data_IF_620766468435
#
_entry.id   IF_620766468435
#
_cell.length_a   1.000
_cell.length_b   1.000
_cell.length_c   1.000
_cell.angle_alpha   90.00
_cell.angle_beta   90.00
_cell.angle_gamma   90.00
#
_symmetry.space_group_name_H-M   'P 1'
#
loop_
_entity.id
_entity.type
_entity.pdbx_description
1 polymer ?
#
# COMPACT_ATOMS: atom_id res chain seq x y z
N UNK A 1 -11.15 10.72 5.73
CA UNK A 1 -11.38 10.24 4.51
C UNK A 1 -12.10 8.74 4.44
N UNK A 2 -13.40 8.48 3.64
CA UNK A 2 -13.81 7.10 4.15
C UNK A 2 -14.80 6.69 2.57
N UNK A 3 -14.39 5.29 2.20
CA UNK A 3 -15.10 4.46 1.80
C UNK A 3 -15.47 3.06 1.22
N UNK A 4 -15.51 2.62 0.22
CA UNK A 4 -15.40 0.94 0.06
C UNK A 4 -13.86 0.53 0.16
N UNK A 5 -13.40 -0.53 0.95
CA UNK A 5 -12.39 -1.12 0.82
C UNK A 5 -12.39 -2.72 0.44
N UNK A 6 -11.07 -2.87 -0.56
CA UNK A 6 -10.41 -4.02 -1.02
C UNK A 6 -9.30 -4.10 -0.54
N UNK A 7 -9.35 -5.86 -0.05
CA UNK A 7 -8.02 -5.84 0.43
C UNK A 7 -7.33 -7.09 -1.09
N UNK A 8 -6.31 -6.78 -1.14
CA UNK A 8 -5.09 -7.52 -2.13
C UNK A 8 -3.96 -8.09 -1.02
N UNK A 9 -4.57 -9.15 -1.30
CA UNK A 9 -3.37 -10.72 -0.73
C UNK A 9 -2.15 -10.48 -1.69
N UNK A 10 -1.16 -9.95 -1.38
CA UNK A 10 0.27 -10.08 -1.11
C UNK A 10 1.00 -11.23 -0.30
N UNK A 11 0.40 -11.70 0.67
CA UNK A 11 1.04 -12.40 1.44
C UNK A 11 2.31 -13.72 0.85
N UNK A 12 1.88 -13.84 -0.36
CA UNK A 12 2.54 -14.90 -1.01
C UNK A 12 3.88 -14.57 -1.61
N UNK A 13 4.01 -13.08 -1.96
CA UNK A 13 5.69 -12.59 -2.22
C UNK A 13 6.58 -12.34 -1.18
N UNK A 14 7.79 -12.86 -1.69
CA UNK A 14 9.07 -12.61 -1.15
C UNK A 14 9.63 -11.11 -1.04
N UNK A 15 10.08 -10.91 0.30
CA UNK A 15 10.93 -9.73 0.75
C UNK A 15 11.94 -9.56 -0.48
N UNK A 16 12.09 -8.04 -1.03
CA UNK A 16 12.85 -7.88 -2.44
C UNK A 16 11.83 -7.84 -3.49
N UNK A 17 10.57 -8.78 -3.37
CA UNK A 17 9.74 -8.85 -4.45
C UNK A 17 8.53 -7.40 -4.63
N UNK A 18 9.05 -6.81 -5.63
CA UNK A 18 8.29 -5.74 -5.51
C UNK A 18 6.67 -5.94 -5.91
N UNK A 19 5.43 -5.49 -5.75
CA UNK A 19 4.19 -5.85 -6.03
C UNK A 19 4.15 -5.02 -7.55
N UNK A 20 3.99 -5.73 -8.54
CA UNK A 20 3.48 -4.70 -9.77
C UNK A 20 2.29 -4.96 -10.11
N UNK A 21 1.32 -4.39 -11.62
CA UNK A 21 0.29 -4.25 -12.06
C UNK A 21 -0.33 -5.38 -11.68
N UNK A 22 0.11 -6.63 -12.54
CA UNK A 22 0.13 -8.13 -12.89
C UNK A 22 -0.50 -8.69 -11.73
N UNK A 23 0.13 -7.98 -10.48
CA UNK A 23 -0.15 -8.74 -8.94
C UNK A 23 -1.60 -8.51 -8.61
N UNK A 24 -1.65 -6.97 -8.79
CA UNK A 24 -2.89 -6.74 -8.09
C UNK A 24 -4.27 -6.99 -9.23
N UNK A 25 -3.80 -6.89 -10.38
CA UNK A 25 -5.15 -7.12 -11.56
C UNK A 25 -4.82 -8.64 -11.08
N UNK A 26 -4.21 -9.83 -10.99
CA UNK A 26 -4.23 -11.28 -10.70
C UNK A 26 -5.04 -11.44 -9.41
N UNK A 27 -5.07 -10.61 -8.45
CA UNK A 27 -5.78 -10.35 -6.97
C UNK A 27 -6.97 -10.44 -6.88
N UNK A 28 -7.32 -9.30 -7.89
CA UNK A 28 -8.81 -8.77 -7.99
C UNK A 28 -9.76 -10.09 -8.82
N UNK A 29 -8.83 -10.80 -9.75
CA UNK A 29 -9.85 -11.58 -10.71
C UNK A 29 -9.65 -12.84 -10.07
N UNK A 30 -8.89 -12.60 -8.78
CA UNK A 30 -9.06 -14.42 -8.33
C UNK A 30 -10.38 -13.95 -6.75
N UNK A 31 -10.49 -12.53 -6.39
CA UNK A 31 -12.18 -12.11 -5.43
C UNK A 31 -13.30 -11.98 -6.24
N UNK A 32 -12.89 -11.83 -8.29
CA UNK A 32 -13.71 -11.35 -8.56
C UNK A 32 -14.67 -10.58 -8.58
N UNK A 33 -13.29 -9.25 -7.83
CA UNK A 33 -13.88 -7.73 -8.00
C UNK A 33 -13.57 -6.90 -8.82
N UNK A 34 -14.13 -5.93 -9.29
CA UNK A 34 -13.57 -4.85 -9.80
C UNK A 34 -13.56 -3.29 -9.33
N UNK A 35 -12.31 -2.75 -9.24
CA UNK A 35 -12.34 -1.11 -8.63
C UNK A 35 -13.41 -0.44 -9.13
N UNK A 36 -13.74 0.69 -7.96
CA UNK A 36 -14.65 1.59 -8.30
C UNK A 36 -14.25 2.77 -7.95
N UNK A 37 -14.43 4.17 -8.63
CA UNK A 37 -14.18 5.45 -7.92
C UNK A 37 -14.15 5.34 -6.30
N UNK A 38 -13.14 6.22 -5.60
CA UNK A 38 -13.61 6.14 -4.05
C UNK A 38 -13.20 4.92 -3.28
N UNK A 39 -12.77 3.70 -4.16
CA UNK A 39 -12.47 2.57 -3.61
C UNK A 39 -11.29 2.69 -2.80
N UNK A 40 -10.77 2.06 -1.90
CA UNK A 40 -9.66 1.92 -0.58
C UNK A 40 -9.23 0.66 -0.67
N UNK A 41 -7.87 0.67 -1.74
CA UNK A 41 -7.19 -0.03 -1.62
C UNK A 41 -5.78 -0.72 -0.25
N UNK A 42 -5.91 -2.05 0.03
CA UNK A 42 -5.82 -2.16 1.34
C UNK A 42 -4.61 -3.55 0.68
N UNK A 43 -3.39 -3.25 0.89
CA UNK A 43 -2.41 -4.16 0.45
C UNK A 43 -1.76 -4.85 1.33
N UNK A 44 -2.38 -5.83 1.72
CA UNK A 44 -1.74 -7.17 2.82
C UNK A 44 -0.57 -7.89 2.39
N UNK A 45 0.31 -7.39 3.21
CA UNK A 45 1.70 -8.15 2.88
C UNK A 45 1.87 -9.62 4.19
N UNK A 46 1.21 -9.22 5.14
CA UNK A 46 1.57 -10.28 6.21
C UNK A 46 3.21 -9.77 6.73
N UNK A 47 3.81 -8.75 7.15
CA UNK A 47 4.75 -8.09 7.41
C UNK A 47 4.70 -7.30 8.97
N UNK A 48 3.44 -6.96 8.94
CA UNK A 48 3.10 -6.21 9.99
C UNK A 48 3.21 -7.43 11.46
N UNK A 49 3.23 -8.33 11.67
CA UNK A 49 3.35 -9.50 12.78
C UNK A 49 5.02 -8.89 12.89
N UNK A 50 5.76 -8.22 12.22
CA UNK A 50 7.10 -7.94 12.24
C UNK A 50 7.06 -6.46 12.86
N UNK A 51 5.96 -5.79 13.28
CA UNK A 51 6.10 -4.54 13.96
C UNK A 51 6.41 -4.65 15.36
N UNK A 52 7.29 -3.41 15.53
CA UNK A 52 7.84 -3.26 17.11
C UNK A 52 9.52 -4.40 16.96
N UNK A 53 9.81 -4.70 16.11
CA UNK A 53 10.96 -5.62 16.16
C UNK A 53 11.86 -4.39 15.33
N UNK A 54 13.35 -4.42 15.78
CA UNK A 54 14.21 -3.59 15.52
C UNK A 54 14.52 -3.83 13.82
N UNK A 55 14.20 -4.45 13.48
CA UNK A 55 15.06 -4.57 11.68
C UNK A 55 13.49 -5.14 10.98
N UNK A 56 12.50 -4.19 11.37
CA UNK A 56 11.30 -4.43 10.61
C UNK A 56 10.94 -3.48 9.38
N UNK A 57 11.60 -2.13 9.36
CA UNK A 57 12.23 -2.05 8.26
C UNK A 57 12.65 -1.93 7.14
N UNK A 58 13.57 -3.38 7.25
CA UNK A 58 14.08 -4.20 6.54
C UNK A 58 13.33 -5.30 5.96
N UNK A 59 12.45 -5.21 5.84
CA UNK A 59 11.26 -6.22 5.70
C UNK A 59 10.18 -5.94 4.75
N UNK A 60 9.90 -6.10 3.68
CA UNK A 60 8.92 -5.64 3.13
C UNK A 60 9.09 -6.04 1.36
N UNK A 61 7.90 -5.97 0.59
CA UNK A 61 7.75 -6.21 -0.79
C UNK A 61 7.71 -5.22 -1.47
N UNK A 62 7.04 -4.28 -1.14
CA UNK A 62 7.15 -2.96 -1.66
C UNK A 62 5.79 -3.09 -2.92
N UNK A 63 5.70 -1.35 -3.36
CA UNK A 63 4.56 -1.11 -4.30
C UNK A 63 5.38 -0.41 -5.37
N UNK A 64 5.37 -1.00 -6.34
CA UNK A 64 5.57 0.27 -7.74
C UNK A 64 5.01 1.05 -7.97
N UNK A 65 6.28 2.15 -8.58
CA UNK A 65 5.57 3.40 -9.64
C UNK A 65 4.25 2.86 -10.13
N UNK A 66 4.59 1.84 -11.24
CA UNK A 66 3.35 1.32 -12.26
C UNK A 66 2.10 1.06 -11.49
N UNK A 67 2.31 0.03 -10.45
CA UNK A 67 1.09 0.04 -9.77
C UNK A 67 0.58 0.76 -9.02
N UNK A 68 0.99 1.60 -8.24
CA UNK A 68 0.41 3.04 -7.80
C UNK A 68 0.03 3.49 -9.12
N UNK A 69 0.54 3.83 -9.69
CA UNK A 69 -0.30 4.58 -10.76
C UNK A 69 -1.73 3.98 -11.49
N UNK A 70 -0.95 2.66 -11.92
CA UNK A 70 -2.24 2.04 -12.19
C UNK A 70 -3.66 2.01 -11.38
N UNK A 71 -3.43 1.80 -10.18
CA UNK A 71 -4.67 2.32 -8.56
C UNK A 71 -5.36 3.72 -8.75
N UNK A 72 -4.44 4.49 -8.88
CA UNK A 72 -4.74 6.06 -9.50
C UNK A 72 -5.68 6.43 -10.60
N UNK A 73 -5.49 5.30 -11.73
CA UNK A 73 -6.14 5.39 -12.62
C UNK A 73 -7.23 4.97 -12.96
N UNK A 74 -7.71 3.93 -11.93
CA UNK A 74 -8.70 2.98 -11.84
C UNK A 74 -9.80 3.69 -10.45
N UNK A 75 -9.31 4.89 -10.22
CA UNK A 75 -10.09 5.57 -9.32
C UNK A 75 -9.72 5.44 -7.55
N UNK A 76 -8.66 4.85 -7.72
CA UNK A 76 -8.23 4.67 -6.14
C UNK A 76 -7.40 5.91 -5.80
N UNK A 77 -8.18 6.82 -4.66
CA UNK A 77 -7.03 8.19 -4.04
C UNK A 77 -6.65 7.55 -2.91
N UNK A 78 -7.05 7.08 -2.24
CA UNK A 78 -6.53 6.10 -0.89
C UNK A 78 -6.10 4.82 -1.08
N UNK A 79 -4.97 4.49 -0.13
CA UNK A 79 -4.24 3.32 0.05
C UNK A 79 -3.47 2.68 0.89
N UNK A 80 -3.36 1.45 1.41
CA UNK A 80 -2.78 0.93 2.57
C UNK A 80 -2.10 -0.07 2.21
N UNK A 81 -0.70 -0.03 3.25
CA UNK A 81 -0.43 -1.35 3.61
C UNK A 81 0.10 -1.57 4.95
N UNK A 82 0.55 -2.73 5.10
CA UNK A 82 0.62 -3.46 6.67
C UNK A 82 1.88 -3.69 6.27
N UNK A 83 3.12 -3.10 5.88
CA UNK A 83 4.44 -3.07 6.29
C UNK A 83 5.07 -1.88 6.57
N UNK A 84 6.29 -1.72 6.43
CA UNK A 84 7.01 -0.36 7.17
C UNK A 84 6.97 1.05 6.08
N UNK A 85 7.20 0.34 4.76
CA UNK A 85 6.59 1.61 3.77
C UNK A 85 6.05 1.36 2.86
N UNK A 86 5.47 1.89 1.52
CA UNK A 86 4.64 1.80 0.64
C UNK A 86 5.52 1.18 0.21
N UNK A 87 7.11 1.74 -0.62
CA UNK A 87 7.93 1.31 -1.61
C UNK A 87 8.88 0.17 -1.59
N UNK A 88 9.56 -0.41 -1.57
CA UNK A 88 10.85 -1.51 -1.76
C UNK A 88 11.37 -0.99 -0.36
N UNK A 89 12.10 -2.01 0.66
CA UNK A 89 12.80 -1.65 2.04
C UNK A 89 14.21 -0.50 0.71
N UNK A 90 14.61 0.65 1.76
CA UNK A 90 15.69 1.34 1.08
C UNK A 90 16.61 0.42 0.65
N UNK A 91 17.58 -0.95 1.67
CA UNK A 91 18.43 -1.28 1.42
C UNK A 91 18.25 -2.03 -0.26
N UNK A 92 17.01 -2.74 -0.54
CA UNK A 92 16.79 -3.24 -1.63
C UNK A 92 17.08 -2.14 -2.73
N UNK A 93 16.33 -0.98 -2.73
CA UNK A 93 16.46 0.29 -3.43
C UNK A 93 17.97 0.60 -3.67
N UNK A 94 18.66 0.52 -2.73
CA UNK A 94 19.75 0.91 -3.01
C UNK A 94 21.06 0.08 -3.71
N UNK A 95 20.67 -1.31 -3.55
CA UNK A 95 21.40 -2.58 -4.14
C UNK A 95 20.42 -2.41 -5.45
N UNK A 96 19.56 -2.54 -5.83
CA UNK A 96 19.01 -2.20 -7.35
C UNK A 96 19.39 -1.19 -8.00
N UNK A 97 19.44 0.06 -7.82
CA UNK A 97 19.90 1.39 -8.05
C UNK A 97 21.61 1.06 -8.39
N UNK A 98 22.30 0.70 -7.26
CA UNK A 98 23.44 0.11 -8.14
C UNK A 98 23.84 -0.23 -9.03
N UNK A 99 23.13 -1.97 -9.03
CA UNK A 99 23.15 -2.83 -9.96
C UNK A 99 22.47 -2.48 -11.43
N UNK A 100 21.68 -1.85 -11.26
CA UNK A 100 20.87 -1.18 -12.82
C UNK A 100 21.86 -0.16 -13.17
N UNK A 101 22.40 0.93 -12.40
CA UNK A 101 23.18 2.64 -12.72
C UNK A 101 21.77 3.08 -12.88
N UNK A 102 20.67 3.13 -12.08
CA UNK A 102 19.55 4.16 -12.15
C UNK A 102 19.27 4.69 -10.98
N UNK A 103 18.97 6.01 -10.56
CA UNK A 103 18.92 6.80 -9.87
C UNK A 103 17.10 7.28 -9.63
N UNK A 104 16.52 6.74 -10.65
CA UNK A 104 15.21 7.18 -10.28
C UNK A 104 14.25 5.79 -9.24
N UNK A 105 14.94 4.74 -8.93
CA UNK A 105 14.31 3.63 -8.17
C UNK A 105 14.11 4.04 -6.52
N UNK A 106 14.91 5.14 -6.55
CA UNK A 106 14.38 5.70 -4.58
C UNK A 106 13.08 6.71 -4.60
N UNK A 107 11.58 5.67 -3.54
CA UNK A 107 11.05 6.12 -3.42
C UNK A 107 9.67 6.25 -4.85
N UNK A 108 10.07 5.05 -5.33
CA UNK A 108 9.27 5.64 -7.12
C UNK A 108 8.03 5.70 -7.13
N UNK A 109 7.45 4.32 -6.13
CA UNK A 109 5.80 4.57 -5.18
C UNK A 109 5.83 5.98 -4.91
N UNK A 110 6.22 6.14 -3.66
CA UNK A 110 5.76 7.82 -3.01
C UNK A 110 5.81 8.71 -4.23
N UNK A 111 6.92 9.43 -5.28
CA UNK A 111 7.22 9.58 -6.23
C UNK A 111 6.15 10.17 -7.45
N UNK A 112 5.03 8.94 -7.51
CA UNK A 112 3.79 9.28 -8.27
C UNK A 112 3.35 10.48 -7.59
N UNK A 113 3.29 10.59 -6.56
CA UNK A 113 2.46 12.20 -5.58
C UNK A 113 2.46 13.32 -6.64
N UNK A 114 3.66 13.42 -7.14
CA UNK A 114 4.09 14.39 -7.21
C UNK A 114 3.71 14.85 -8.83
N UNK A 115 2.76 14.00 -9.59
CA UNK A 115 2.03 14.10 -10.93
C UNK A 115 0.92 13.72 -11.26
N UNK A 116 0.35 12.75 -10.03
CA UNK A 116 -1.07 11.96 -9.82
C UNK A 116 -1.31 12.46 -8.34
N UNK A 117 -2.42 13.30 -7.60
CA UNK A 117 -2.60 13.32 -6.47
C UNK A 117 -3.26 11.84 -5.65
N UNK A 118 -2.41 11.40 -4.72
CA UNK A 118 -3.03 10.12 -4.20
C UNK A 118 -2.70 10.63 -2.72
N UNK A 119 -2.95 9.71 -1.67
CA UNK A 119 -2.34 8.94 -0.36
C UNK A 119 -2.36 7.93 0.23
N UNK A 120 -1.27 7.59 0.96
CA UNK A 120 -1.03 6.34 1.56
C UNK A 120 -1.04 6.71 2.84
N UNK A 121 -1.67 5.21 3.54
CA UNK A 121 -1.19 4.92 4.58
C UNK A 121 -0.50 4.01 4.69
N UNK A 122 0.92 3.86 5.76
CA UNK A 122 2.06 2.64 5.96
C UNK A 122 1.47 2.22 7.00
N UNK A 123 2.05 1.32 7.50
CA UNK A 123 2.29 0.46 8.91
C UNK A 123 0.84 -0.03 9.80
N UNK A 124 0.13 -0.29 8.26
CA UNK A 124 -1.05 -0.67 8.92
C UNK A 124 -1.59 -2.53 9.83
N UNK A 125 -2.60 -2.04 10.44
CA UNK A 125 -2.20 -3.78 11.18
C UNK A 125 -3.68 -4.24 11.05
N UNK A 126 -4.15 -5.77 11.21
CA UNK A 126 -5.45 -5.94 11.07
C UNK A 126 -5.78 -6.61 9.49
N UNK A 127 -5.27 -6.40 8.91
CA UNK A 127 -5.86 -6.70 7.20
C UNK A 127 -6.10 -8.10 7.16
N UNK A 128 -5.47 -9.05 8.08
CA UNK A 128 -5.86 -10.38 7.64
C UNK A 128 -7.48 -10.68 8.57
N UNK A 129 -7.78 -9.64 9.45
CA UNK A 129 -9.14 -9.97 10.03
C UNK A 129 -10.57 -9.20 8.65
N UNK A 130 -10.12 -8.96 7.43
CA UNK A 130 -10.73 -8.30 6.79
C UNK A 130 -11.47 -9.07 5.87
N UNK A 131 -12.77 -9.25 5.11
CA UNK A 131 -12.81 -9.94 3.62
C UNK A 131 -12.60 -9.17 2.79
N UNK A 132 -12.29 -9.65 1.50
CA UNK A 132 -11.77 -9.52 0.60
C UNK A 132 -11.92 -8.08 0.10
N UNK A 133 -13.71 -8.13 0.48
CA UNK A 133 -14.57 -6.77 -0.10
C UNK A 133 -15.69 -6.38 0.83
N UNK A 134 -16.91 -5.63 0.71
CA UNK A 134 -17.95 -5.52 2.10
C UNK A 134 -17.72 -5.32 3.12
N UNK A 135 -16.78 -4.26 3.30
CA UNK A 135 -16.40 -3.27 4.22
C UNK A 135 -16.08 -2.12 4.10
N UNK A 136 -16.34 -1.32 4.54
CA UNK A 136 -15.74 0.79 4.46
C UNK A 136 -14.75 0.59 5.48
N UNK A 137 -13.73 1.76 5.43
CA UNK A 137 -12.58 2.16 5.75
C UNK A 137 -12.41 3.37 5.83
N UNK A 138 -12.53 3.69 7.17
CA UNK A 138 -12.29 5.41 7.78
C UNK A 138 -11.17 5.74 8.11
N UNK A 139 -10.52 6.37 7.74
CA UNK A 139 -9.02 7.37 7.91
C UNK A 139 -9.16 8.85 9.01
N UNK A 140 -8.29 9.03 9.93
CA UNK A 140 -8.76 9.78 11.14
C UNK A 140 -7.49 10.15 11.03
N UNK A 141 -6.77 11.27 10.06
CA UNK A 141 -5.46 11.88 10.63
C UNK A 141 -5.21 12.54 11.98
N UNK A 142 -4.44 13.09 12.44
CA UNK A 142 -4.40 14.51 12.96
C UNK A 142 -4.25 15.45 11.95
N UNK A 143 -5.22 16.60 12.54
CA UNK A 143 -4.94 17.90 11.98
C UNK A 143 -3.60 18.81 12.08
N UNK A 144 -2.49 18.55 11.40
CA UNK A 144 -1.51 19.19 11.79
C UNK A 144 -1.44 20.21 10.83
N UNK A 145 -0.86 21.53 11.21
CA UNK A 145 -0.94 22.69 10.26
C UNK A 145 0.47 22.71 9.62
N UNK A 146 0.70 22.72 7.97
CA UNK A 146 1.39 22.93 7.00
C UNK A 146 2.39 21.67 6.92
N UNK A 147 1.73 20.27 7.73
CA UNK A 147 2.22 19.00 7.53
C UNK A 147 2.03 18.44 6.05
N UNK A 148 3.06 17.58 6.14
CA UNK A 148 2.58 16.87 4.73
C UNK A 148 1.99 15.48 5.13
N UNK A 149 2.46 14.61 6.10
CA UNK A 149 1.31 13.80 6.90
C UNK A 149 1.20 13.90 8.58
N UNK A 150 0.65 13.18 8.22
CA UNK A 150 0.50 12.73 10.34
C UNK A 150 -0.09 11.32 10.22
N UNK A 151 0.25 10.82 12.11
CA UNK A 151 -0.26 9.40 12.48
C UNK A 151 -1.91 9.36 12.38
N UNK A 152 -2.33 8.71 12.29
CA UNK A 152 -4.03 8.59 11.69
C UNK A 152 -4.58 6.73 12.50
N UNK A 153 -5.67 7.19 13.12
CA UNK A 153 -6.54 5.98 13.63
C UNK A 153 -7.35 5.97 11.84
N UNK A 154 -7.12 4.78 11.68
CA UNK A 154 -7.42 3.91 10.37
C UNK A 154 -8.54 2.32 10.93
N UNK A 155 -9.58 2.79 10.58
CA UNK A 155 -11.02 1.98 10.79
C UNK A 155 -11.36 0.97 9.78
N UNK A 156 -11.57 -0.29 10.22
CA UNK A 156 -12.64 -0.97 9.22
C UNK A 156 -13.80 -1.18 9.60
N UNK A 157 -15.20 -0.73 9.32
CA UNK A 157 -16.33 -1.15 9.47
C UNK A 157 -16.95 -2.17 8.40
N UNK A 158 -17.13 -3.26 9.50
CA UNK A 158 -17.25 -4.55 9.75
C UNK A 158 -19.26 -4.28 9.51
N UNK A 159 -19.99 -5.30 8.58
CA UNK A 159 -21.12 -5.00 8.24
C UNK A 159 -22.03 -6.35 8.54
N UNK A 160 -22.64 -6.68 9.16
CA UNK A 160 -23.74 -7.97 9.28
C UNK A 160 -24.25 -8.70 8.50
#
# INVERSE_FOLDING_TARGET
MFGPGIVFDMTHKQDGEEIGVADLTNALSKIGVQLSPGTIAMIRTGRDRFQGQPDYWKLGTGVSAAATEWLIDHGVRVMGIDQWGWDLPFHHQIRRSKSEGRNDLFWAGHLVGRRKPYWHIEQLRGLDALPAQGFDVGIFPLRLKGASAAPARVVGFLYD
#
